data_IF_149168429457
#
_entry.id   IF_149168429457
#
_cell.length_a   1.000
_cell.length_b   1.000
_cell.length_c   1.000
_cell.angle_alpha   90.00
_cell.angle_beta   90.00
_cell.angle_gamma   90.00
#
_symmetry.space_group_name_H-M   'P 1'
#
loop_
_entity.id
_entity.type
_entity.pdbx_description
1 polymer ?
#
# COMPACT_ATOMS: atom_id res chain seq x y z
N UNK A 1 -7.96 -1.48 -19.62
CA UNK A 1 -7.31 -2.38 -20.66
C UNK A 1 -6.07 -1.52 -21.41
N UNK A 2 -5.85 -0.56 -20.74
CA UNK A 2 -4.57 0.33 -21.85
C UNK A 2 -3.14 -0.25 -20.93
N UNK A 3 -3.24 -1.01 -20.11
CA UNK A 3 -2.16 -1.77 -19.62
C UNK A 3 -1.40 -1.10 -18.57
N UNK A 4 -2.04 -0.47 -18.05
CA UNK A 4 -1.91 0.83 -16.38
C UNK A 4 -1.51 -0.42 -15.70
N UNK A 5 -1.74 -1.32 -15.11
CA UNK A 5 -1.64 -2.18 -13.85
C UNK A 5 -0.74 -3.11 -14.24
N UNK A 6 -0.19 -3.57 -15.48
CA UNK A 6 0.69 -4.22 -16.26
C UNK A 6 2.18 -3.14 -15.69
N UNK A 7 2.13 -2.37 -16.33
CA UNK A 7 3.37 -1.33 -16.09
C UNK A 7 3.51 -1.09 -14.84
N UNK A 8 2.73 -0.85 -13.81
CA UNK A 8 2.69 -1.06 -12.37
C UNK A 8 3.46 -1.69 -11.57
N UNK A 9 3.09 -3.39 -11.86
CA UNK A 9 3.85 -4.35 -11.59
C UNK A 9 5.20 -5.04 -12.26
N UNK A 10 5.16 -4.23 -13.25
CA UNK A 10 7.09 -4.25 -13.64
C UNK A 10 7.55 -3.23 -12.76
N UNK A 11 6.86 -2.22 -12.84
CA UNK A 11 8.02 -1.22 -11.53
C UNK A 11 8.06 -1.08 -10.26
N UNK A 12 7.19 -2.43 -9.94
CA UNK A 12 7.24 -2.90 -9.02
C UNK A 12 7.92 -4.46 -8.41
N UNK A 13 8.29 -4.61 -9.58
CA UNK A 13 9.18 -5.87 -10.03
C UNK A 13 8.35 -7.17 -9.14
N UNK A 14 7.28 -6.47 -9.28
CA UNK A 14 5.93 -8.17 -9.58
C UNK A 14 6.09 -9.28 -10.55
N UNK A 15 6.12 -8.52 -11.68
CA UNK A 15 6.29 -9.10 -13.00
C UNK A 15 7.49 -8.70 -13.70
N UNK A 16 8.14 -9.69 -14.36
CA UNK A 16 9.04 -9.31 -15.97
C UNK A 16 8.65 -8.73 -17.03
N UNK A 17 9.17 -7.85 -17.16
CA UNK A 17 8.71 -6.97 -18.52
C UNK A 17 9.39 -8.23 -19.72
N UNK A 18 8.26 -8.60 -20.89
CA UNK A 18 9.11 -9.58 -21.94
C UNK A 18 10.01 -9.51 -22.47
N UNK A 19 10.61 -7.91 -22.96
CA UNK A 19 12.06 -7.51 -23.49
C UNK A 19 12.01 -6.23 -22.90
N UNK A 20 13.53 -5.81 -23.00
CA UNK A 20 14.17 -4.40 -22.13
C UNK A 20 13.96 -4.66 -20.49
N UNK A 21 14.77 -3.28 -20.42
CA UNK A 21 15.21 -3.30 -18.95
C UNK A 21 14.25 -2.16 -18.40
N UNK A 22 13.95 -2.44 -16.82
CA UNK A 22 13.26 -1.61 -15.81
C UNK A 22 14.06 -0.73 -15.11
N UNK A 23 14.17 0.38 -14.75
CA UNK A 23 14.86 0.80 -13.59
C UNK A 23 14.14 1.60 -12.54
N UNK A 24 14.03 1.69 -11.41
CA UNK A 24 13.84 2.57 -10.58
C UNK A 24 14.51 2.96 -9.18
N UNK A 25 14.44 4.31 -9.22
CA UNK A 25 15.74 5.18 -8.37
C UNK A 25 16.84 4.27 -8.89
N UNK A 26 17.35 4.61 -10.16
CA UNK A 26 18.90 3.91 -10.79
C UNK A 26 18.87 2.20 -11.04
N UNK A 27 17.99 1.65 -9.82
CA UNK A 27 18.79 -0.33 -9.71
C UNK A 27 17.17 -1.02 -10.41
N UNK A 28 17.41 -1.98 -10.66
CA UNK A 28 16.86 -3.29 -10.99
C UNK A 28 15.53 -3.18 -9.94
N UNK A 29 14.40 -2.97 -11.05
CA UNK A 29 12.68 -3.34 -10.85
C UNK A 29 13.34 -4.64 -9.77
N UNK A 30 12.34 -5.07 -8.51
CA UNK A 30 12.88 -6.21 -7.87
C UNK A 30 13.57 -6.68 -7.02
N UNK A 31 14.58 -5.70 -6.83
CA UNK A 31 15.56 -5.70 -5.90
C UNK A 31 15.22 -5.21 -4.26
N UNK A 32 15.32 -6.31 -3.24
CA UNK A 32 14.49 -5.93 -2.07
C UNK A 32 15.65 -4.58 -1.29
N UNK A 33 15.78 -4.05 -1.97
CA UNK A 33 16.59 -2.33 -1.66
C UNK A 33 15.73 -1.10 -1.83
N UNK A 34 15.14 -1.64 -3.30
CA UNK A 34 14.50 -0.82 -4.25
C UNK A 34 12.90 -0.80 -3.30
N UNK A 35 12.46 -2.16 -3.30
CA UNK A 35 11.30 -2.61 -2.94
C UNK A 35 10.57 -1.96 -1.90
N UNK A 36 11.62 -2.00 -0.72
CA UNK A 36 11.55 -1.66 0.33
C UNK A 36 11.43 -0.08 0.35
N UNK A 37 12.03 0.49 0.03
CA UNK A 37 12.11 2.26 -0.52
C UNK A 37 10.41 2.66 -1.21
N UNK A 38 10.00 1.66 -1.81
CA UNK A 38 8.44 1.92 -2.44
C UNK A 38 7.48 1.65 -1.76
N UNK A 39 6.54 2.45 -1.71
CA UNK A 39 5.01 2.18 -1.67
C UNK A 39 3.87 1.88 -2.65
N UNK A 40 2.97 0.94 -2.46
CA UNK A 40 2.30 1.16 -3.19
C UNK A 40 0.69 0.25 -2.98
N UNK A 41 -0.66 1.01 -3.58
CA UNK A 41 -1.90 0.73 -3.65
C UNK A 41 -1.98 0.42 -4.99
N UNK A 42 -2.13 -0.74 -5.93
CA UNK A 42 -2.38 -1.59 -7.21
C UNK A 42 -3.60 -1.81 -6.71
N UNK A 43 -4.88 -1.44 -7.44
CA UNK A 43 -6.32 -1.85 -7.08
C UNK A 43 -6.74 -1.75 -5.41
N UNK A 44 -7.99 -2.15 -5.33
CA UNK A 44 -8.55 -2.13 -3.82
C UNK A 44 -7.65 -3.03 -3.16
N UNK A 45 -6.18 -2.33 -2.45
CA UNK A 45 -5.86 -3.46 -1.32
C UNK A 45 -7.31 -4.59 -0.67
N UNK A 46 -6.49 -5.25 -0.67
CA UNK A 46 -7.11 -6.67 0.15
C UNK A 46 -6.52 -7.23 1.37
N UNK A 47 -6.58 -7.09 2.49
CA UNK A 47 -6.32 -7.73 4.33
C UNK A 47 -6.95 -9.34 4.28
N UNK A 48 -6.23 -9.75 5.54
CA UNK A 48 -6.43 -10.76 6.18
C UNK A 48 -8.14 -10.15 6.67
N UNK A 49 -9.52 -11.37 6.62
CA UNK A 49 -10.96 -10.38 6.73
C UNK A 49 -11.15 -10.13 8.40
N UNK A 50 -10.13 -11.15 9.17
CA UNK A 50 -10.47 -11.36 10.58
C UNK A 50 -9.55 -10.36 11.37
N UNK A 51 -8.36 -9.00 10.56
CA UNK A 51 -8.06 -8.44 11.62
C UNK A 51 -8.41 -6.91 11.40
N UNK A 52 -8.18 -6.32 12.55
CA UNK A 52 -8.72 -5.17 12.70
C UNK A 52 -8.05 -4.10 12.00
N UNK A 53 -8.21 -2.91 11.65
CA UNK A 53 -7.29 -1.53 11.05
C UNK A 53 -6.27 -1.73 11.14
N UNK A 54 -5.89 -1.61 12.41
CA UNK A 54 -4.56 -1.46 13.57
C UNK A 54 -3.77 -2.59 12.99
N UNK A 55 -4.69 -3.85 13.37
CA UNK A 55 -3.70 -5.08 13.44
C UNK A 55 -3.27 -5.05 11.77
N UNK A 56 -3.98 -4.79 10.20
CA UNK A 56 -3.36 -4.73 9.30
C UNK A 56 -2.06 -3.74 9.13
N UNK A 57 -2.35 -2.49 9.47
CA UNK A 57 -1.23 -1.54 9.97
C UNK A 57 -0.22 -2.28 10.13
N UNK A 58 0.06 -2.73 11.52
CA UNK A 58 0.94 -3.32 12.68
C UNK A 58 1.92 -4.57 11.65
N UNK A 59 0.58 -5.39 11.16
CA UNK A 59 1.21 -6.98 10.61
C UNK A 59 2.28 -5.73 9.14
N UNK A 60 1.98 -5.52 8.67
CA UNK A 60 2.62 -4.44 7.58
C UNK A 60 3.56 -4.09 7.55
N UNK A 61 3.61 -2.97 8.79
CA UNK A 61 4.84 -2.50 9.41
C UNK A 61 6.23 -3.61 9.68
N UNK A 62 5.01 -4.25 10.83
CA UNK A 62 6.51 -5.17 11.16
C UNK A 62 7.36 -6.52 9.87
N UNK A 63 6.47 -6.71 8.56
CA UNK A 63 6.56 -7.08 7.57
C UNK A 63 7.47 -6.34 6.62
N UNK A 64 7.48 -4.80 6.69
CA UNK A 64 8.39 -3.87 6.28
C UNK A 64 9.46 -3.74 7.07
N UNK A 65 9.87 -4.20 8.72
CA UNK A 65 10.42 -3.92 9.13
C UNK A 65 11.06 -2.80 10.13
N UNK A 66 9.91 -1.88 10.41
CA UNK A 66 9.28 -0.42 10.31
C UNK A 66 8.57 -0.62 11.50
N UNK A 67 8.08 -1.85 12.91
CA UNK A 67 7.45 -2.12 13.47
C UNK A 67 6.68 -0.98 14.45
N UNK A 68 7.71 -0.21 14.87
CA UNK A 68 7.92 0.35 16.36
C UNK A 68 7.40 2.27 15.82
N UNK A 69 8.17 2.11 14.28
CA UNK A 69 8.40 3.35 14.11
C UNK A 69 7.38 3.63 12.68
N UNK A 70 6.17 3.15 12.64
CA UNK A 70 5.48 2.84 11.73
C UNK A 70 4.16 4.20 12.21
N UNK A 71 4.20 4.23 13.25
CA UNK A 71 3.51 5.28 13.91
C UNK A 71 2.07 5.01 13.43
N UNK A 72 1.75 4.12 13.31
CA UNK A 72 0.16 3.39 12.93
C UNK A 72 -1.03 3.91 13.42
N UNK A 73 -1.21 4.51 14.38
CA UNK A 73 -2.60 5.55 15.02
C UNK A 73 -2.67 6.67 14.62
N UNK A 74 -1.25 7.23 14.31
CA UNK A 74 -1.14 8.68 13.33
C UNK A 74 -1.71 8.22 12.31
N UNK A 75 -1.21 7.51 11.80
CA UNK A 75 -1.46 6.69 9.81
C UNK A 75 -3.24 6.87 10.08
N UNK A 76 -4.01 6.09 10.74
CA UNK A 76 -5.43 5.73 10.69
C UNK A 76 -5.92 6.80 11.05
N UNK A 77 -5.30 7.99 12.09
CA UNK A 77 -6.21 9.37 11.85
C UNK A 77 -5.89 10.23 10.69
N UNK A 78 -4.54 10.68 10.27
CA UNK A 78 -4.65 10.93 8.95
C UNK A 78 -5.12 10.82 7.59
N UNK A 79 -5.90 9.56 7.68
CA UNK A 79 -6.86 9.02 6.97
C UNK A 79 -8.14 8.60 7.03
N UNK A 80 -8.67 9.25 8.67
CA UNK A 80 -10.11 9.81 8.83
C UNK A 80 -10.62 7.89 9.51
N UNK A 81 -9.71 7.27 9.55
CA UNK A 81 -10.02 5.46 10.39
C UNK A 81 -9.64 5.83 11.80
N UNK A 82 -9.15 6.59 12.43
CA UNK A 82 -9.38 6.59 14.08
C UNK A 82 -10.74 5.54 14.61
N UNK A 83 -11.55 6.15 14.28
CA UNK A 83 -12.81 5.49 14.84
C UNK A 83 -13.11 4.03 14.73
N UNK A 84 -12.69 3.62 13.44
CA UNK A 84 -12.92 2.08 12.85
C UNK A 84 -11.51 1.35 13.63
N UNK A 85 -10.45 2.03 13.98
CA UNK A 85 -9.24 1.29 14.18
C UNK A 85 -8.93 -0.29 14.83
N UNK A 86 -10.08 -0.62 15.30
CA UNK A 86 -10.15 -1.69 16.27
C UNK A 86 -11.23 -2.13 15.63
N UNK A 87 -12.19 -2.11 14.62
CA UNK A 87 -12.90 -2.88 13.67
C UNK A 87 -12.10 -3.56 13.24
N UNK A 88 -12.84 -4.87 12.61
CA UNK A 88 -12.28 -6.18 11.60
C UNK A 88 -12.63 -5.19 10.18
N UNK A 89 -11.34 -5.27 9.33
CA UNK A 89 -11.82 -5.16 7.82
C UNK A 89 -12.75 -5.50 7.09
N UNK A 90 -13.23 -6.61 7.42
CA UNK A 90 -14.29 -7.41 6.22
C UNK A 90 -15.67 -6.68 6.42
N UNK A 91 -15.58 -5.86 7.37
CA UNK A 91 -16.87 -5.14 7.51
C UNK A 91 -16.67 -3.55 6.75
N UNK A 92 -15.62 -3.25 5.72
CA UNK A 92 -14.78 -1.79 5.99
C UNK A 92 -15.79 -1.58 4.34
N UNK A 93 -16.09 -0.15 4.10
CA UNK A 93 -16.84 -0.41 2.97
C UNK A 93 -15.36 -0.56 1.78
N UNK A 94 -15.34 0.04 0.55
CA UNK A 94 -14.21 0.42 -0.29
C UNK A 94 -13.48 1.19 -0.36
N UNK A 95 -14.27 2.66 0.15
CA UNK A 95 -13.84 3.62 0.84
C UNK A 95 -12.97 3.69 1.71
N UNK A 96 -13.30 2.82 2.60
CA UNK A 96 -12.63 2.78 4.29
C UNK A 96 -11.63 1.78 3.64
N UNK A 97 -11.22 0.83 2.90
CA UNK A 97 -10.28 -0.43 2.34
C UNK A 97 -9.70 0.81 1.54
N UNK A 98 -9.71 1.90 0.73
CA UNK A 98 -9.07 2.62 0.16
C UNK A 98 -7.75 3.21 0.77
N UNK A 99 -8.98 4.05 1.82
CA UNK A 99 -7.90 5.06 2.93
C UNK A 99 -7.16 4.26 3.90
N UNK A 100 -7.37 2.85 4.23
CA UNK A 100 -6.64 2.06 4.71
C UNK A 100 -5.19 1.63 3.92
N UNK A 101 -5.27 1.59 2.56
CA UNK A 101 -4.48 1.19 1.12
C UNK A 101 -3.32 2.25 1.42
N UNK A 102 -4.32 3.39 1.55
CA UNK A 102 -3.26 4.40 1.30
C UNK A 102 -2.67 5.04 2.72
N UNK A 103 -2.85 4.80 3.79
CA UNK A 103 -2.24 4.39 5.19
C UNK A 103 -1.13 3.40 4.85
N UNK A 104 -1.10 2.07 4.45
CA UNK A 104 -0.20 1.03 4.55
C UNK A 104 0.30 1.36 3.26
N UNK A 105 0.28 2.50 1.86
CA UNK A 105 1.21 2.53 1.45
C UNK A 105 1.90 3.75 1.21
N UNK A 106 1.93 4.65 2.47
CA UNK A 106 2.65 5.78 3.06
C UNK A 106 3.45 5.38 4.09
N UNK A 107 3.00 4.70 4.97
CA UNK A 107 3.68 4.12 6.26
C UNK A 107 5.25 3.92 6.66
N UNK A 108 5.34 3.51 5.58
CA UNK A 108 7.15 3.11 5.49
C UNK A 108 8.06 4.22 4.94
N UNK A 109 7.48 5.32 4.98
CA UNK A 109 7.49 6.47 4.23
C UNK A 109 8.77 6.66 2.87
N UNK A 110 8.27 6.12 2.21
CA UNK A 110 8.77 5.55 0.98
C UNK A 110 9.35 6.56 -0.19
N UNK A 111 10.42 6.62 -1.14
CA UNK A 111 10.94 7.37 -1.35
C UNK A 111 9.82 7.46 -2.99
N UNK A 112 9.31 6.17 -3.12
CA UNK A 112 8.47 6.28 -4.24
C UNK A 112 7.03 5.59 -4.43
N UNK A 113 6.26 6.41 -4.46
CA UNK A 113 4.52 5.42 -4.01
C UNK A 113 3.98 6.08 -5.22
N UNK A 114 3.57 4.49 -5.56
CA UNK A 114 2.34 3.97 -7.02
C UNK A 114 1.33 3.99 -6.33
N UNK A 115 0.16 4.42 -6.72
CA UNK A 115 -1.20 4.54 -6.56
C UNK A 115 -2.18 4.71 -7.74
N UNK A 116 -2.79 3.46 -8.36
CA UNK A 116 -4.11 3.40 -9.08
C UNK A 116 -5.12 3.80 -8.68
N UNK A 117 -6.12 4.74 -8.84
CA UNK A 117 -7.31 5.27 -8.83
C UNK A 117 -7.36 5.13 -6.96
N UNK A 118 -6.55 5.75 -6.33
CA UNK A 118 -6.69 5.76 -4.99
C UNK A 118 -7.71 6.62 -4.34
N UNK A 119 -8.37 7.60 -5.19
CA UNK A 119 -9.56 8.11 -4.80
C UNK A 119 -10.80 7.77 -5.75
N UNK A 120 -11.00 6.56 -6.07
CA UNK A 120 -12.47 6.55 -6.51
C UNK A 120 -13.40 5.65 -5.64
N UNK A 121 -14.09 6.58 -4.83
CA UNK A 121 -15.08 5.92 -3.71
C UNK A 121 -14.76 6.72 -2.70
N UNK A 122 -13.59 7.50 -2.66
CA UNK A 122 -13.96 8.45 -1.75
C UNK A 122 -15.09 9.38 -1.86
N UNK A 123 -15.68 9.65 -1.43
CA UNK A 123 -17.04 11.37 -1.43
C UNK A 123 -15.78 12.49 -1.32
N UNK A 124 -16.04 13.67 -1.98
CA UNK A 124 -15.14 14.42 -1.26
C UNK A 124 -15.30 15.41 0.11
#
# INVERSE_FOLDING_TARGET
>A
GAGKSTLFRILLGLIRPTAGEVRVMGQHTGDPAVTRRMGSMIETPRYPPYLTARQALRWLALAHGIGAEAETDRWLDRVGLSEAADRKVRGFSVGMMQRLGVAAALMTRPDLVILDEPTSGMDP
#
